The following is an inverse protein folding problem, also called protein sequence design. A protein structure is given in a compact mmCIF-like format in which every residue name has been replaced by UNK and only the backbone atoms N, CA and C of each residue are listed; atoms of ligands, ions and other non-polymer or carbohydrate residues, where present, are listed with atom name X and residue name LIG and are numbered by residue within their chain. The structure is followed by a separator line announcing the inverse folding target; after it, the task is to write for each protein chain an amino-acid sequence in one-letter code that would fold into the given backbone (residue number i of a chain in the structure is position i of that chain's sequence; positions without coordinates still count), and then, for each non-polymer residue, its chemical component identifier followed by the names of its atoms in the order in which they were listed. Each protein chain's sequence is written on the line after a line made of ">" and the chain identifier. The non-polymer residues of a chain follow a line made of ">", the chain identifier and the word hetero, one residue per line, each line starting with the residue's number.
data_IF_323283330751
#
_entry.id   IF_323283330751
#
_cell.length_a   1.000
_cell.length_b   1.000
_cell.length_c   1.000
_cell.angle_alpha   90.00
_cell.angle_beta   90.00
_cell.angle_gamma   90.00
#
_symmetry.space_group_name_H-M   'P 1'
#
loop_
_entity.id
_entity.type
_entity.pdbx_description
1 polymer ?
#
# COMPACT_ATOMS: atom_id res chain seq x y z
N UNK A 1 -1.20 -5.41 -12.64
CA UNK A 1 -1.53 -4.30 -11.30
C UNK A 1 0.09 -3.50 -11.23
N UNK A 2 0.07 -2.12 -11.21
CA UNK A 2 1.25 -1.53 -11.73
C UNK A 2 1.52 -0.75 -10.36
N UNK A 3 2.34 -0.28 -10.04
CA UNK A 3 3.00 0.52 -8.92
C UNK A 3 3.97 1.84 -9.25
N UNK A 4 4.23 2.65 -8.61
CA UNK A 4 5.09 3.39 -8.66
C UNK A 4 6.30 3.71 -7.59
N UNK A 5 7.53 3.19 -7.89
CA UNK A 5 8.68 3.17 -6.99
C UNK A 5 8.98 4.82 -7.18
N UNK A 6 8.67 5.19 -6.16
CA UNK A 6 9.25 6.41 -5.65
C UNK A 6 10.47 6.20 -5.03
N UNK A 7 11.02 6.94 -5.31
CA UNK A 7 12.95 7.03 -5.13
C UNK A 7 13.25 8.23 -4.27
N UNK A 8 13.97 8.06 -3.73
CA UNK A 8 14.53 8.85 -2.48
C UNK A 8 13.79 10.74 -2.44
N UNK A 9 12.57 10.49 -2.03
CA UNK A 9 11.74 11.20 -1.90
C UNK A 9 10.78 11.08 -0.71
N UNK A 10 11.40 11.70 0.44
CA UNK A 10 10.00 11.55 1.53
C UNK A 10 9.35 12.46 1.08
N UNK A 11 8.46 11.39 1.87
CA UNK A 11 6.30 11.73 1.30
C UNK A 11 6.46 13.20 2.10
N UNK A 12 6.01 14.38 1.40
CA UNK A 12 5.95 15.72 2.39
C UNK A 12 4.67 15.22 3.34
N UNK A 13 4.34 14.66 4.00
CA UNK A 13 4.04 14.16 5.52
C UNK A 13 4.40 13.27 5.85
N UNK A 14 4.33 13.24 7.55
CA UNK A 14 4.57 11.37 7.58
C UNK A 14 3.40 10.32 7.30
N UNK A 15 4.06 9.72 6.30
CA UNK A 15 3.08 8.75 5.92
C UNK A 15 3.40 7.26 5.97
N UNK A 16 2.72 6.65 6.25
CA UNK A 16 3.15 5.31 7.23
C UNK A 16 2.44 3.90 5.69
N UNK A 17 2.97 2.84 6.07
CA UNK A 17 2.84 1.94 5.58
C UNK A 17 1.27 1.06 5.08
N UNK A 18 0.46 1.05 4.13
CA UNK A 18 -1.08 0.67 4.40
C UNK A 18 -0.91 -0.85 5.23
N UNK A 19 0.24 -1.92 5.24
CA UNK A 19 -0.26 -3.50 5.55
C UNK A 19 0.83 -3.18 6.59
N UNK A 20 2.31 -2.64 6.92
CA UNK A 20 2.81 -2.77 8.36
C UNK A 20 2.22 -1.88 9.02
N UNK A 21 2.12 -0.92 9.22
CA UNK A 21 1.32 0.47 9.58
C UNK A 21 2.76 1.08 9.79
N UNK A 22 4.47 0.90 9.41
CA UNK A 22 5.56 1.61 9.67
C UNK A 22 5.29 2.98 8.94
N UNK A 23 6.34 3.92 9.68
CA UNK A 23 7.01 4.92 8.93
C UNK A 23 7.49 5.11 7.78
N UNK A 24 7.04 5.15 6.83
CA UNK A 24 7.57 4.97 5.57
C UNK A 24 9.32 6.70 5.65
N UNK A 25 10.10 5.64 5.66
CA UNK A 25 11.25 7.02 5.66
C UNK A 25 12.31 7.55 4.34
N UNK A 26 12.23 6.10 3.54
CA UNK A 26 13.02 6.24 1.77
C UNK A 26 12.11 6.12 0.98
N UNK A 27 12.68 5.72 0.25
CA UNK A 27 12.06 4.55 -1.27
C UNK A 27 10.39 3.51 -0.48
N UNK A 28 9.41 4.23 -1.42
CA UNK A 28 8.51 3.62 -1.23
C UNK A 28 7.40 3.53 -2.35
N UNK A 29 6.90 2.31 -2.39
CA UNK A 29 5.99 1.90 -3.73
C UNK A 29 4.43 2.87 -3.71
N UNK A 30 3.91 3.16 -4.23
CA UNK A 30 2.57 3.35 -4.74
C UNK A 30 1.55 2.94 -5.34
N UNK A 31 0.47 2.61 -5.46
CA UNK A 31 -0.24 1.79 -6.03
C UNK A 31 -0.77 2.75 -6.86
N UNK A 32 -0.99 2.47 -8.34
CA UNK A 32 -1.25 3.88 -9.43
C UNK A 32 -2.95 3.77 -9.36
N UNK A 33 -3.52 3.07 -8.97
CA UNK A 33 -5.36 3.25 -9.11
C UNK A 33 -5.85 3.94 -7.33
N UNK A 34 -4.97 3.27 -6.31
CA UNK A 34 -5.53 3.47 -5.18
C UNK A 34 -4.46 4.74 -4.39
N UNK A 35 -3.56 4.91 -5.05
CA UNK A 35 -2.60 5.93 -4.64
C UNK A 35 -2.02 5.34 -2.95
N UNK A 36 -2.38 4.28 -2.46
CA UNK A 36 -2.09 4.12 -1.35
C UNK A 36 -0.34 3.52 -1.10
N UNK A 37 0.40 3.93 0.09
CA UNK A 37 2.06 3.70 -0.03
C UNK A 37 1.91 2.49 0.63
N UNK A 38 3.04 1.68 0.32
CA UNK A 38 3.65 0.84 0.95
C UNK A 38 5.55 0.79 1.26
N UNK A 39 6.20 0.09 2.73
CA UNK A 39 7.41 0.19 2.43
C UNK A 39 8.27 -0.58 1.06
N UNK A 40 7.51 -1.66 0.50
CA UNK A 40 7.87 -2.06 -0.50
C UNK A 40 7.03 -3.17 -1.65
N UNK A 41 7.67 -4.07 -2.14
CA UNK A 41 6.57 -4.75 -2.92
C UNK A 41 6.14 -5.65 -2.29
N UNK A 42 6.52 -6.80 -1.32
CA UNK A 42 6.13 -7.17 -0.39
C UNK A 42 4.82 -7.01 0.69
N UNK A 43 4.86 -5.44 1.21
CA UNK A 43 3.82 -4.87 1.85
C UNK A 43 2.47 -4.99 0.72
N UNK A 44 3.17 -4.13 -0.60
CA UNK A 44 2.30 -4.10 -1.89
C UNK A 44 1.69 -5.93 -1.94
N UNK A 45 2.21 -6.18 -2.42
CA UNK A 45 1.62 -8.07 -2.65
C UNK A 45 1.05 -8.76 -1.67
N UNK A 46 1.39 -8.55 -0.46
CA UNK A 46 0.14 -9.29 0.72
C UNK A 46 -0.96 -8.41 0.58
N UNK A 47 -0.92 -6.95 0.43
CA UNK A 47 -1.92 -6.19 0.65
C UNK A 47 -3.12 -6.58 -0.71
N UNK A 48 -2.62 -7.12 -2.01
CA UNK A 48 -2.69 -7.00 -3.02
C UNK A 48 -3.34 -8.60 -3.65
N UNK A 49 -3.11 -9.27 -2.45
CA UNK A 49 -3.67 -10.68 -2.07
C UNK A 49 -4.63 -10.65 -1.34
N UNK A 50 -4.66 -9.98 -0.33
CA UNK A 50 -5.93 -9.63 0.75
C UNK A 50 -6.83 -8.91 0.27
N UNK A 51 -6.64 -8.19 -0.34
CA UNK A 51 -7.77 -7.16 -1.20
C UNK A 51 -9.12 -7.66 -1.46
N UNK A 52 -9.29 -8.91 -2.33
CA UNK A 52 -10.47 -9.25 -2.85
C UNK A 52 -10.96 -10.00 -1.84
N UNK A 53 -10.12 -10.69 -0.87
CA UNK A 53 -10.81 -11.61 0.44
C UNK A 53 -11.69 -10.64 1.48
N UNK A 54 -10.42 -8.96 1.65
CA UNK A 54 -11.48 -8.41 2.67
C UNK A 54 -13.20 -7.37 1.75
N UNK A 55 -12.78 -7.91 0.38
CA UNK A 55 -14.19 -6.89 -0.38
C UNK A 55 -15.25 -7.77 -0.33
N UNK A 56 -15.16 -9.20 -0.66
CA UNK A 56 -15.81 -10.37 -0.49
C UNK A 56 -16.35 -10.39 1.28
N UNK A 57 -15.81 -10.39 2.04
CA UNK A 57 -16.58 -10.02 3.47
C UNK A 57 -17.31 -8.83 3.98
N UNK A 58 -16.73 -7.87 3.46
CA UNK A 58 -17.83 -6.63 3.72
C UNK A 58 -18.94 -6.80 2.90
N UNK A 59 -19.08 -7.10 1.86
CA UNK A 59 -20.29 -7.37 0.94
C UNK A 59 -20.92 -8.24 1.36
N UNK A 60 -20.61 -9.71 2.10
CA UNK A 60 -21.09 -10.28 3.01
C UNK A 60 -21.99 -10.10 4.53
N UNK A 61 -21.44 -8.82 4.76
CA UNK A 61 -22.01 -8.28 5.99
C UNK A 61 -22.77 -6.77 5.86
N UNK A 62 -23.22 -6.61 4.87
CA UNK A 62 -24.57 -5.74 4.38
C UNK A 62 -25.54 -6.75 4.02
#
# INVERSE_FOLDING_TARGET
>A
MRFILVNGRTPFRKTHCLWCCEEISGSYLRDVRTRLPYCDHECYAIHREAAPLIERRTRAAS
#
